data_IF_183264314751
#
_entry.id   IF_183264314751
#
_cell.length_a   1.000
_cell.length_b   1.000
_cell.length_c   1.000
_cell.angle_alpha   90.00
_cell.angle_beta   90.00
_cell.angle_gamma   90.00
#
_symmetry.space_group_name_H-M   'P 1'
#
loop_
_entity.id
_entity.type
_entity.pdbx_description
1 polymer ?
#
# COMPACT_ATOMS: atom_id res chain seq x y z
N UNK A 1 22.49 32.04 -12.76
CA UNK A 1 21.68 30.45 -12.16
C UNK A 1 22.27 29.99 -11.58
N UNK A 2 23.74 30.20 -10.91
CA UNK A 2 24.03 30.15 -9.38
C UNK A 2 23.34 30.77 -8.06
N UNK A 3 23.13 31.89 -8.43
CA UNK A 3 22.31 32.39 -7.19
C UNK A 3 21.29 31.97 -7.13
N UNK A 4 20.52 31.06 -7.80
CA UNK A 4 18.91 30.96 -7.81
C UNK A 4 19.07 29.36 -7.05
N UNK A 5 19.93 28.65 -7.81
CA UNK A 5 20.41 27.15 -7.02
C UNK A 5 20.83 27.08 -5.54
N UNK A 6 21.74 28.57 -5.41
CA UNK A 6 21.88 28.39 -4.00
C UNK A 6 20.60 28.98 -2.78
N UNK A 7 20.29 29.44 -3.29
CA UNK A 7 18.60 29.91 -2.45
C UNK A 7 18.00 28.58 -2.26
N UNK A 8 17.80 27.96 -3.75
CA UNK A 8 17.01 26.48 -3.57
C UNK A 8 17.52 25.32 -2.43
N UNK A 9 19.18 25.39 -2.79
CA UNK A 9 19.89 24.50 -1.51
C UNK A 9 19.40 24.64 -0.23
N UNK A 10 19.65 26.20 0.27
CA UNK A 10 19.45 26.41 0.98
C UNK A 10 17.98 26.31 1.84
N UNK A 11 16.67 26.65 1.25
CA UNK A 11 15.35 26.45 1.06
C UNK A 11 14.65 25.25 1.45
N UNK A 12 15.35 24.37 0.64
CA UNK A 12 14.97 22.77 0.73
C UNK A 12 14.77 22.20 1.75
N UNK A 13 16.15 22.22 2.92
CA UNK A 13 15.83 21.39 4.00
C UNK A 13 14.38 21.93 5.08
N UNK A 14 13.75 23.22 4.86
CA UNK A 14 12.60 23.58 5.20
C UNK A 14 11.43 23.00 4.61
N UNK A 15 11.73 23.31 3.34
CA UNK A 15 10.28 22.50 2.27
C UNK A 15 10.20 21.04 2.51
N UNK A 16 11.18 20.75 2.58
CA UNK A 16 10.72 19.03 2.47
C UNK A 16 10.07 18.87 3.76
N UNK A 17 9.68 19.19 4.50
CA UNK A 17 8.77 18.59 5.79
C UNK A 17 7.49 18.67 5.26
N UNK A 18 7.00 19.77 4.54
CA UNK A 18 5.98 20.26 4.44
C UNK A 18 5.25 19.83 3.34
N UNK A 19 6.30 18.89 2.22
CA UNK A 19 5.93 18.52 1.02
C UNK A 19 5.79 17.67 1.32
N UNK A 20 4.35 17.10 0.61
CA UNK A 20 3.91 15.70 0.90
C UNK A 20 4.34 14.11 0.83
N UNK A 21 4.50 13.51 1.18
CA UNK A 21 5.02 12.08 1.02
C UNK A 21 4.59 11.68 -0.56
N UNK A 22 5.00 11.43 -1.47
CA UNK A 22 5.45 10.68 -2.55
C UNK A 22 3.59 9.38 -2.43
N UNK A 23 3.99 8.80 -1.71
CA UNK A 23 3.21 7.25 -1.71
C UNK A 23 1.16 8.28 -1.57
N UNK A 24 1.44 9.22 -0.49
CA UNK A 24 -0.01 10.45 -0.19
C UNK A 24 -0.62 10.74 -1.49
N UNK A 25 0.65 11.69 -2.45
CA UNK A 25 -0.06 12.21 -3.66
C UNK A 25 -0.58 10.96 -4.99
N UNK A 26 0.22 9.97 -4.86
CA UNK A 26 -0.44 8.84 -5.02
C UNK A 26 -1.66 8.34 -4.88
N UNK A 27 -1.88 8.22 -3.76
CA UNK A 27 -3.41 7.88 -2.82
C UNK A 27 -4.34 9.30 -3.81
N UNK A 28 -3.71 10.33 -3.68
CA UNK A 28 -4.91 11.41 -4.02
C UNK A 28 -5.23 11.15 -5.60
N UNK A 29 -4.20 10.93 -6.16
CA UNK A 29 -4.67 10.65 -7.85
C UNK A 29 -5.34 9.82 -7.95
N UNK A 30 -5.23 8.54 -7.37
CA UNK A 30 -6.09 7.01 -7.28
C UNK A 30 -7.82 7.51 -7.03
N UNK A 31 -7.78 8.12 -5.99
CA UNK A 31 -9.06 8.76 -5.46
C UNK A 31 -9.35 9.24 -6.56
N UNK A 32 -9.02 9.95 -7.27
CA UNK A 32 -9.20 11.43 -8.39
C UNK A 32 -9.98 10.33 -9.41
N UNK A 33 -8.42 9.54 -9.99
CA UNK A 33 -9.74 8.18 -10.69
C UNK A 33 -10.44 7.46 -10.60
N UNK A 34 -11.05 7.27 -9.47
CA UNK A 34 -11.83 6.49 -8.84
C UNK A 34 -13.10 7.40 -8.50
N UNK A 35 -13.21 8.58 -8.33
CA UNK A 35 -14.03 10.08 -8.86
C UNK A 35 -14.42 9.89 -9.98
N UNK A 36 -13.47 9.94 -10.91
CA UNK A 36 -13.60 10.15 -12.41
C UNK A 36 -14.58 8.57 -13.02
N UNK A 37 -14.05 7.49 -12.56
CA UNK A 37 -14.85 6.19 -12.90
C UNK A 37 -16.17 6.56 -12.61
N UNK A 38 -16.54 6.94 -11.36
CA UNK A 38 -17.70 6.76 -10.94
C UNK A 38 -18.73 7.83 -11.04
N UNK A 39 -18.19 9.15 -11.42
CA UNK A 39 -18.99 10.11 -12.54
C UNK A 39 -19.17 10.01 -13.91
N UNK A 40 -18.63 8.92 -14.74
CA UNK A 40 -18.59 8.46 -16.01
C UNK A 40 -19.67 7.41 -16.24
N UNK A 41 -19.43 5.77 -15.31
CA UNK A 41 -19.74 4.72 -15.08
C UNK A 41 -21.01 4.41 -14.30
N UNK A 42 -21.01 4.85 -12.90
CA UNK A 42 -22.15 4.78 -12.36
C UNK A 42 -23.46 5.86 -12.18
N UNK A 43 -22.85 7.40 -12.49
CA UNK A 43 -23.87 8.31 -12.69
C UNK A 43 -23.63 9.15 -13.55
N UNK A 44 -23.49 8.76 -14.70
CA UNK A 44 -22.93 9.50 -16.22
C UNK A 44 -23.63 10.91 -15.93
N UNK A 45 -23.18 12.36 -16.10
CA UNK A 45 -23.74 13.39 -16.58
C UNK A 45 -25.08 13.26 -18.00
N UNK A 46 -26.30 13.32 -18.06
CA UNK A 46 -27.08 13.26 -18.90
C UNK A 46 -26.92 14.78 -19.34
N UNK A 47 -26.85 14.97 -20.39
CA UNK A 47 -27.28 16.37 -21.24
C UNK A 47 -28.83 15.97 -21.99
N UNK A 48 -29.80 17.55 -21.80
CA UNK A 48 -30.81 17.29 -22.33
C UNK A 48 -31.00 18.72 -23.29
N UNK A 49 -32.30 18.44 -23.96
CA UNK A 49 -32.26 19.28 -25.21
C UNK A 49 -31.17 19.98 -26.14
N UNK A 50 -30.47 18.51 -25.58
CA UNK A 50 -29.25 18.80 -26.90
C UNK A 50 -29.11 18.42 -28.31
N UNK A 51 -28.60 19.47 -29.31
CA UNK A 51 -28.60 19.94 -30.43
C UNK A 51 -28.47 18.17 -31.45
N UNK A 52 -29.45 17.28 -32.46
CA UNK A 52 -29.23 16.23 -32.92
C UNK A 52 -28.09 15.83 -33.50
N UNK A 53 -27.28 17.52 -33.96
CA UNK A 53 -25.84 16.76 -34.44
C UNK A 53 -24.82 15.99 -33.55
N UNK A 54 -25.27 15.81 -31.94
CA UNK A 54 -24.89 15.56 -30.68
C UNK A 54 -24.51 13.98 -31.02
N UNK A 55 -25.77 14.04 -31.59
CA UNK A 55 -26.07 12.47 -31.55
C UNK A 55 -25.00 11.30 -32.24
N UNK A 56 -25.64 10.13 -31.80
CA UNK A 56 -24.46 9.09 -32.52
C UNK A 56 -24.81 9.08 -33.89
N UNK A 57 -24.12 8.75 -35.03
CA UNK A 57 -24.63 8.73 -36.59
C UNK A 57 -25.99 8.10 -36.79
N UNK A 58 -25.94 6.70 -35.89
CA UNK A 58 -27.41 5.95 -35.77
C UNK A 58 -28.56 6.51 -35.62
N UNK A 59 -28.69 7.66 -34.73
CA UNK A 59 -29.79 8.60 -34.08
C UNK A 59 -29.84 9.33 -35.21
N UNK A 60 -28.85 10.60 -35.95
CA UNK A 60 -28.94 11.39 -36.65
C UNK A 60 -29.88 11.05 -38.29
N UNK A 61 -29.57 9.85 -38.60
CA UNK A 61 -30.00 8.91 -39.56
C UNK A 61 -31.49 8.64 -39.07
N UNK A 62 -32.01 8.27 -38.05
CA UNK A 62 -33.67 8.19 -37.57
C UNK A 62 -33.83 9.29 -37.60
N UNK A 63 -33.34 10.78 -36.87
CA UNK A 63 -34.04 12.22 -37.00
C UNK A 63 -34.31 12.30 -38.45
N UNK A 64 -33.29 12.26 -39.43
CA UNK A 64 -33.61 12.41 -40.78
C UNK A 64 -34.52 11.41 -41.24
N UNK A 65 -35.17 10.51 -40.60
CA UNK A 65 -35.72 9.91 -41.46
C UNK A 65 -37.57 10.03 -40.73
N UNK A 66 -37.56 10.62 -39.48
CA UNK A 66 -38.41 11.40 -39.35
C UNK A 66 -38.93 12.83 -39.45
N UNK A 67 -37.70 13.18 -39.91
CA UNK A 67 -37.94 14.89 -41.26
C UNK A 67 -38.49 14.17 -42.21
N UNK A 68 -38.13 12.83 -42.95
CA UNK A 68 -38.31 12.78 -44.37
C UNK A 68 -40.09 11.96 -43.98
N UNK A 69 -40.59 11.53 -42.90
CA UNK A 69 -42.12 10.84 -42.67
C UNK A 69 -43.06 12.46 -42.68
N UNK A 70 -42.23 13.31 -41.54
CA UNK A 70 -43.09 14.71 -41.59
C UNK A 70 -43.26 15.19 -43.14
N UNK A 71 -42.35 15.66 -43.83
CA UNK A 71 -42.60 15.87 -44.93
C UNK A 71 -43.05 14.99 -46.27
N UNK A 72 -43.34 13.76 -46.25
CA UNK A 72 -44.07 13.19 -47.11
C UNK A 72 -45.91 12.87 -46.41
N UNK A 73 -45.68 12.90 -45.36
CA UNK A 73 -46.87 13.23 -44.77
C UNK A 73 -47.50 14.39 -45.03
N UNK A 74 -47.02 15.60 -45.06
CA UNK A 74 -47.85 17.13 -45.28
C UNK A 74 -48.20 16.92 -46.91
N UNK A 75 -46.66 16.03 -47.55
CA UNK A 75 -47.13 16.24 -48.93
C UNK A 75 -48.63 15.52 -49.37
N UNK A 76 -48.78 14.63 -48.81
CA UNK A 76 -49.88 13.36 -49.39
C UNK A 76 -51.26 14.35 -49.18
N UNK A 77 -51.36 15.03 -47.87
CA UNK A 77 -52.41 16.04 -47.36
C UNK A 77 -52.54 17.69 -48.47
N UNK A 78 -51.55 18.20 -48.89
CA UNK A 78 -51.76 19.59 -49.14
C UNK A 78 -50.67 19.82 -50.07
N UNK A 79 -50.96 20.86 -50.45
CA UNK A 79 -49.69 22.12 -51.39
C UNK A 79 -49.05 22.50 -50.32
N UNK A 80 -46.98 22.24 -50.33
CA UNK A 80 -46.66 22.23 -49.50
C UNK A 80 -46.13 23.59 -49.44
N UNK A 81 -46.12 24.33 -48.54
CA UNK A 81 -45.99 26.15 -48.63
C UNK A 81 -44.48 26.16 -47.84
N UNK A 82 -43.90 27.72 -48.59
CA UNK A 82 -42.64 27.69 -48.03
C UNK A 82 -42.24 28.17 -46.95
N UNK A 83 -42.88 28.20 -46.21
CA UNK A 83 -42.89 27.93 -44.77
C UNK A 83 -42.80 27.02 -43.86
N UNK A 84 -43.61 25.51 -44.98
CA UNK A 84 -43.10 24.34 -44.42
C UNK A 84 -41.86 23.57 -44.65
N UNK A 85 -41.32 24.26 -45.88
CA UNK A 85 -40.23 23.96 -46.57
C UNK A 85 -39.35 24.43 -45.26
N UNK A 86 -38.76 25.42 -44.99
CA UNK A 86 -38.39 26.17 -44.18
C UNK A 86 -38.37 25.22 -42.64
N UNK A 87 -39.23 25.34 -42.40
CA UNK A 87 -39.19 24.15 -41.24
C UNK A 87 -38.70 23.00 -40.88
N UNK A 88 -38.40 22.48 -42.12
CA UNK A 88 -37.52 21.35 -42.67
C UNK A 88 -36.01 21.62 -43.16
N UNK A 89 -35.99 22.66 -43.85
CA UNK A 89 -34.32 22.97 -43.46
C UNK A 89 -33.77 22.99 -42.50
N UNK A 90 -34.71 23.77 -40.99
CA UNK A 90 -34.49 24.49 -40.11
C UNK A 90 -34.10 22.77 -39.09
N UNK A 91 -34.67 22.06 -39.56
CA UNK A 91 -34.81 20.64 -38.94
C UNK A 91 -33.63 19.77 -39.56
N UNK A 92 -32.66 20.13 -40.35
CA UNK A 92 -31.66 19.71 -41.00
C UNK A 92 -30.61 20.11 -40.57
N UNK A 93 -30.68 21.82 -40.78
CA UNK A 93 -29.97 22.56 -40.48
C UNK A 93 -28.94 21.87 -38.69
N UNK A 94 -29.64 21.11 -38.08
CA UNK A 94 -29.46 20.69 -37.09
C UNK A 94 -28.71 18.93 -36.65
N UNK A 95 -28.42 18.59 -38.18
CA UNK A 95 -27.68 17.53 -37.82
C UNK A 95 -26.30 17.95 -39.14
N UNK A 96 -25.22 16.63 -38.59
CA UNK A 96 -24.01 17.17 -39.48
C UNK A 96 -24.41 16.63 -40.68
N UNK A 97 -24.10 16.96 -41.57
CA UNK A 97 -24.05 16.96 -42.92
C UNK A 97 -25.12 16.47 -43.52
N UNK A 98 -26.04 16.75 -43.52
CA UNK A 98 -27.52 16.35 -43.93
C UNK A 98 -27.72 16.18 -44.77
N UNK A 99 -26.99 16.76 -46.03
CA UNK A 99 -26.53 16.30 -47.44
C UNK A 99 -26.39 14.73 -47.52
N UNK A 100 -25.27 14.32 -46.97
CA UNK A 100 -24.37 12.89 -46.84
C UNK A 100 -25.72 12.02 -46.34
N UNK A 101 -26.24 12.20 -45.36
CA UNK A 101 -27.16 11.54 -44.50
C UNK A 101 -28.57 11.12 -45.35
N UNK A 102 -28.77 12.28 -45.92
CA UNK A 102 -29.71 12.21 -47.12
C UNK A 102 -29.59 11.38 -48.42
N UNK A 103 -28.65 11.29 -48.67
CA UNK A 103 -27.99 10.48 -50.14
C UNK A 103 -27.85 9.19 -49.52
N UNK A 104 -27.30 8.91 -48.15
CA UNK A 104 -27.11 7.67 -47.73
C UNK A 104 -28.25 7.03 -47.54
N UNK A 105 -29.35 7.82 -47.06
CA UNK A 105 -30.65 6.66 -46.67
C UNK A 105 -31.37 6.85 -48.23
N UNK A 106 -30.88 7.21 -48.98
CA UNK A 106 -31.92 7.16 -50.69
C UNK A 106 -33.11 7.90 -50.10
N UNK A 107 -33.05 8.81 -49.62
CA UNK A 107 -34.61 10.35 -49.19
C UNK A 107 -34.52 11.28 -50.13
N UNK A 108 -34.44 10.85 -51.64
CA UNK A 108 -34.57 11.88 -52.51
C UNK A 108 -35.57 13.04 -52.80
N UNK A 109 -36.64 13.05 -52.03
CA UNK A 109 -37.35 13.86 -51.49
C UNK A 109 -37.05 15.15 -51.16
N UNK A 110 -36.03 14.88 -50.27
CA UNK A 110 -35.36 16.41 -48.92
C UNK A 110 -34.10 16.59 -49.71
N UNK A 111 -33.79 16.05 -50.87
CA UNK A 111 -32.16 16.28 -51.56
C UNK A 111 -31.73 17.68 -51.93
N UNK A 112 -32.85 18.75 -52.71
CA UNK A 112 -33.11 20.31 -52.33
C UNK A 112 -32.89 20.69 -51.28
N UNK A 113 -33.81 20.41 -50.08
CA UNK A 113 -33.93 21.00 -48.97
C UNK A 113 -32.61 20.72 -47.94
N UNK A 114 -31.65 19.97 -48.46
CA UNK A 114 -31.13 18.86 -47.49
C UNK A 114 -29.72 19.49 -47.89
N UNK A 115 -29.18 20.06 -49.34
CA UNK A 115 -28.51 20.68 -49.86
C UNK A 115 -28.82 22.45 -49.63
N UNK A 116 -29.77 22.64 -49.00
CA UNK A 116 -29.85 23.85 -48.58
C UNK A 116 -29.35 23.83 -47.26
N UNK A 117 -29.88 23.22 -46.29
CA UNK A 117 -29.13 23.33 -44.75
C UNK A 117 -27.47 23.07 -44.99
N UNK A 118 -27.10 21.96 -45.48
CA UNK A 118 -25.34 21.88 -45.65
C UNK A 118 -25.03 23.36 -45.90
N UNK A 119 -25.68 24.25 -46.54
CA UNK A 119 -25.23 25.44 -46.83
C UNK A 119 -24.60 26.45 -45.33
N UNK A 120 -25.40 26.50 -44.39
CA UNK A 120 -26.23 26.83 -43.12
C UNK A 120 -25.28 26.39 -41.98
N UNK A 121 -25.48 24.46 -42.53
CA UNK A 121 -24.98 23.80 -41.42
C UNK A 121 -23.88 23.95 -40.19
N UNK A 122 -23.81 24.20 -39.59
CA UNK A 122 -22.44 24.15 -38.37
C UNK A 122 -21.63 22.99 -38.94
N UNK A 123 -20.79 22.89 -39.49
CA UNK A 123 -19.26 22.19 -39.34
C UNK A 123 -18.87 21.71 -38.25
N UNK A 124 -18.87 20.35 -37.77
CA UNK A 124 -18.09 19.13 -36.49
C UNK A 124 -16.87 20.09 -36.54
N UNK A 125 -16.12 19.99 -35.21
CA UNK A 125 -14.84 20.30 -35.16
C UNK A 125 -14.40 18.64 -35.49
N UNK A 126 -13.11 18.79 -35.97
CA UNK A 126 -12.83 17.23 -36.38
C UNK A 126 -12.78 16.34 -34.84
N UNK A 127 -13.10 15.09 -35.30
CA UNK A 127 -12.64 14.20 -34.02
C UNK A 127 -11.63 13.99 -33.56
N UNK A 128 -11.37 14.44 -31.94
CA UNK A 128 -10.10 14.02 -31.36
C UNK A 128 -9.66 13.32 -31.50
N UNK A 129 -8.44 13.60 -31.87
CA UNK A 129 -7.22 12.77 -31.59
C UNK A 129 -6.71 11.52 -30.35
N UNK A 130 -6.69 10.47 -30.26
CA UNK A 130 -5.96 9.83 -29.23
C UNK A 130 -5.06 10.45 -27.86
N UNK A 131 -4.15 11.27 -28.93
CA UNK A 131 -3.57 12.79 -27.80
C UNK A 131 -4.43 14.00 -27.38
N UNK A 132 -5.10 14.30 -28.19
CA UNK A 132 -6.23 14.98 -27.69
C UNK A 132 -7.14 14.84 -26.59
N UNK A 133 -7.81 13.27 -27.02
CA UNK A 133 -8.63 13.05 -26.13
C UNK A 133 -8.10 12.49 -24.72
N UNK A 134 -6.84 11.99 -24.55
CA UNK A 134 -6.27 11.70 -23.54
C UNK A 134 -5.23 13.13 -22.70
N UNK A 135 -4.88 14.07 -23.52
CA UNK A 135 -4.69 15.25 -22.35
C UNK A 135 -5.31 16.26 -21.67
N UNK A 136 -6.96 16.18 -21.60
CA UNK A 136 -7.29 16.74 -20.81
C UNK A 136 -7.35 15.66 -19.24
N UNK A 137 -7.01 14.17 -19.57
CA UNK A 137 -6.81 13.78 -18.46
C UNK A 137 -5.17 13.95 -17.45
N UNK A 138 -4.17 14.06 -18.86
CA UNK A 138 -3.15 14.00 -18.13
C UNK A 138 -3.24 15.41 -17.56
N UNK A 139 -3.64 16.97 -18.03
CA UNK A 139 -3.40 17.61 -17.08
C UNK A 139 -4.43 18.21 -15.97
N UNK A 140 -5.17 16.83 -16.25
CA UNK A 140 -6.02 17.24 -15.08
C UNK A 140 -5.24 16.41 -13.53
N UNK A 141 -4.40 15.33 -13.71
CA UNK A 141 -3.82 14.69 -12.65
C UNK A 141 -2.56 15.60 -12.99
N UNK A 142 -1.93 16.15 -13.54
CA UNK A 142 -0.76 17.44 -13.39
C UNK A 142 -1.37 19.01 -12.33
N UNK A 143 -2.19 19.10 -13.07
CA UNK A 143 -2.81 20.67 -12.18
C UNK A 143 -3.32 20.00 -10.95
N UNK A 144 -4.21 18.72 -10.57
CA UNK A 144 -4.62 18.57 -9.44
C UNK A 144 -3.16 18.03 -8.37
N UNK A 145 -2.56 17.34 -9.21
CA UNK A 145 -1.26 16.97 -8.14
C UNK A 145 -0.19 18.35 -7.74
N UNK A 146 -0.29 19.14 -8.55
CA UNK A 146 0.62 20.43 -8.26
C UNK A 146 -0.68 21.09 -7.54
N UNK A 147 -1.12 21.39 -7.10
CA UNK A 147 -2.46 22.19 -6.61
C UNK A 147 -2.20 21.43 -5.11
N UNK A 148 -2.45 20.39 -5.04
CA UNK A 148 -2.80 19.46 -3.29
C UNK A 148 -1.29 19.69 -2.95
N UNK A 149 -0.04 20.19 -3.69
CA UNK A 149 1.25 19.92 -3.05
C UNK A 149 1.12 21.75 -2.65
N UNK A 150 0.90 22.54 -3.44
CA UNK A 150 0.52 24.28 -3.15
C UNK A 150 -0.28 23.78 -2.00
N UNK A 151 -1.21 23.26 -1.57
CA UNK A 151 -2.24 23.49 -0.53
C UNK A 151 -1.55 23.10 0.55
N UNK A 152 -0.82 21.52 0.56
CA UNK A 152 0.08 21.34 1.94
C UNK A 152 0.86 22.02 1.94
N UNK A 153 1.99 22.99 1.59
CA UNK A 153 3.08 24.02 1.64
C UNK A 153 2.45 25.09 2.42
N UNK A 154 0.80 25.73 0.99
CA UNK A 154 0.39 26.82 2.60
C UNK A 154 -0.27 26.48 3.73
N UNK A 155 -0.74 25.06 3.48
CA UNK A 155 -1.22 24.53 4.97
C UNK A 155 -0.18 24.29 5.86
N UNK A 156 1.02 23.53 5.50
CA UNK A 156 2.33 23.64 6.23
C UNK A 156 2.68 25.01 7.16
N UNK A 157 2.81 25.75 6.21
CA UNK A 157 3.15 26.95 6.68
C UNK A 157 2.56 28.27 6.86
N UNK A 158 1.59 28.07 6.59
CA UNK A 158 0.39 29.18 6.71
C UNK A 158 -0.60 28.79 8.53
N UNK A 159 -0.96 27.74 8.01
CA UNK A 159 -2.17 27.60 8.96
C UNK A 159 -2.01 26.70 9.93
N UNK A 160 -0.90 25.49 9.97
CA UNK A 160 -0.10 24.73 10.98
C UNK A 160 0.27 25.62 12.00
N UNK A 161 1.11 26.55 11.96
CA UNK A 161 1.39 27.33 12.78
C UNK A 161 0.47 28.44 13.61
N UNK A 162 -0.43 28.87 12.86
CA UNK A 162 -1.21 29.83 13.05
C UNK A 162 -2.44 29.52 13.61
N UNK A 163 -3.35 28.06 13.43
CA UNK A 163 -4.46 27.72 13.95
C UNK A 163 -4.31 25.91 14.43
N UNK A 164 -3.44 25.03 14.16
CA UNK A 164 -3.34 23.96 14.49
C UNK A 164 -2.92 23.95 15.47
N UNK A 165 -1.53 24.67 15.39
CA UNK A 165 -0.87 24.41 17.06
C UNK A 165 -1.08 24.80 18.00
N UNK A 166 -1.65 26.32 18.05
CA UNK A 166 -2.55 26.28 19.17
C UNK A 166 -3.95 25.78 19.85
N UNK A 167 -4.52 25.58 18.45
CA UNK A 167 -5.82 24.31 18.93
C UNK A 167 -5.37 23.28 19.78
N UNK A 168 -4.31 22.32 18.92
CA UNK A 168 -4.03 21.14 19.43
C UNK A 168 -3.35 21.42 20.91
N UNK A 169 -2.76 22.75 20.84
CA UNK A 169 -1.92 23.00 22.68
C UNK A 169 -3.13 23.41 23.49
N UNK A 170 -4.32 23.99 23.38
CA UNK A 170 -5.37 24.05 24.03
C UNK A 170 -6.12 22.55 24.33
N UNK A 171 -6.53 22.10 23.49
CA UNK A 171 -6.83 20.26 23.69
C UNK A 171 -5.96 19.36 24.49
N UNK A 172 -5.16 19.33 23.91
CA UNK A 172 -3.89 18.50 24.86
C UNK A 172 -3.65 19.21 25.48
N UNK A 173 -3.47 20.29 26.37
CA UNK A 173 -3.33 20.91 27.62
C UNK A 173 -4.32 20.81 28.11
N UNK A 174 -5.96 20.44 27.81
CA UNK A 174 -7.60 20.03 28.80
C UNK A 174 -6.88 18.96 29.05
N UNK A 175 -6.12 17.96 28.42
CA UNK A 175 -6.06 16.04 28.53
C UNK A 175 -4.93 15.53 29.13
N UNK A 176 -3.88 16.74 29.65
CA UNK A 176 -2.32 16.21 30.09
C UNK A 176 -1.68 17.43 30.80
N UNK A 177 -2.20 17.94 32.11
CA UNK A 177 -1.71 18.21 33.45
C UNK A 177 -1.84 17.07 34.18
N UNK A 178 -1.32 15.97 33.82
CA UNK A 178 -1.19 15.14 34.89
C UNK A 178 0.82 15.35 34.93
N UNK A 179 1.25 15.31 35.96
CA UNK A 179 2.81 14.90 36.34
C UNK A 179 2.96 13.90 35.70
N UNK A 180 2.99 12.94 35.34
CA UNK A 180 3.40 11.88 34.46
C UNK A 180 3.76 12.67 32.85
N UNK A 181 3.14 13.50 32.32
CA UNK A 181 3.77 13.82 31.23
C UNK A 181 4.94 14.90 31.34
N UNK A 182 5.14 15.62 32.30
CA UNK A 182 6.29 16.36 32.42
C UNK A 182 7.47 15.19 32.63
N UNK A 183 7.41 14.27 33.92
CA UNK A 183 8.22 13.22 34.02
C UNK A 183 8.38 12.34 32.71
N UNK A 184 7.50 12.15 31.68
CA UNK A 184 7.81 11.03 30.55
C UNK A 184 8.78 12.42 30.01
N UNK A 185 8.13 13.27 29.63
CA UNK A 185 9.88 14.35 29.22
C UNK A 185 11.24 14.47 29.47
N UNK A 186 11.01 14.49 30.64
CA UNK A 186 12.38 14.76 31.40
C UNK A 186 13.46 13.43 31.40
N UNK A 187 12.73 12.61 31.50
CA UNK A 187 13.28 10.44 31.21
C UNK A 187 13.72 10.81 29.71
N UNK A 188 12.60 10.90 28.79
CA UNK A 188 13.05 11.15 27.23
C UNK A 188 14.43 12.40 27.11
N UNK A 189 14.50 13.13 27.66
CA UNK A 189 15.59 14.00 27.86
C UNK A 189 16.99 13.72 28.62
N UNK A 190 16.70 13.00 29.40
CA UNK A 190 17.78 12.08 29.79
C UNK A 190 18.36 11.02 29.02
N UNK A 191 17.30 10.36 29.15
CA UNK A 191 17.87 9.23 28.10
C UNK A 191 18.43 9.44 26.59
N UNK A 192 18.06 10.68 26.16
CA UNK A 192 19.14 11.21 24.96
C UNK A 192 20.41 11.55 25.45
N UNK A 193 20.47 12.50 26.65
CA UNK A 193 21.80 13.04 26.91
C UNK A 193 23.02 11.43 27.39
N UNK A 194 21.83 10.76 28.05
CA UNK A 194 22.38 9.41 28.62
C UNK A 194 23.38 8.66 27.22
N UNK A 195 22.55 8.95 26.11
CA UNK A 195 22.72 8.01 25.08
C UNK A 195 23.71 8.90 24.22
N UNK A 196 23.97 10.26 24.32
CA UNK A 196 25.18 11.38 24.10
C UNK A 196 26.46 11.25 24.39
N UNK A 197 26.37 10.81 25.80
CA UNK A 197 27.43 10.89 26.57
C UNK A 197 27.85 9.20 26.59
N UNK A 198 27.20 8.53 26.32
CA UNK A 198 27.53 6.99 25.76
C UNK A 198 28.01 6.57 24.77
N UNK A 199 27.68 7.89 23.45
CA UNK A 199 28.48 7.73 22.17
C UNK A 199 30.13 8.49 22.41
N UNK A 200 30.04 9.26 23.56
CA UNK A 200 31.66 10.11 23.59
C UNK A 200 32.54 8.95 24.29
N UNK A 201 31.86 8.04 25.44
CA UNK A 201 32.71 7.52 25.94
C UNK A 201 32.88 5.79 25.62
N UNK A 202 32.21 5.91 24.85
CA UNK A 202 32.38 4.75 23.95
C UNK A 202 33.58 4.58 22.74
N UNK A 203 33.65 6.24 22.41
CA UNK A 203 34.50 6.02 21.37
C UNK A 203 36.39 6.97 22.41
N UNK A 204 35.93 6.59 23.45
CA UNK A 204 37.15 6.20 24.03
C UNK A 204 37.37 4.52 24.71
N UNK A 205 36.35 3.87 24.59
CA UNK A 205 36.19 2.76 25.26
C UNK A 205 37.83 1.55 24.45
N UNK A 206 38.71 0.88 25.21
CA UNK A 206 39.43 -0.21 24.50
C UNK A 206 38.85 -1.12 23.63
N UNK A 207 39.89 -0.82 22.28
CA UNK A 207 39.44 -1.87 21.14
C UNK A 207 39.46 -3.22 21.29
N UNK A 208 38.50 -3.73 21.02
CA UNK A 208 38.42 -5.37 21.17
C UNK A 208 39.50 -5.95 20.04
N UNK A 209 39.90 -7.05 20.26
CA UNK A 209 40.41 -8.00 19.26
C UNK A 209 40.05 -8.01 18.19
N UNK A 210 38.95 -7.83 17.65
CA UNK A 210 38.16 -7.63 16.64
C UNK A 210 38.54 -6.12 16.09
N UNK A 211 39.20 -5.13 16.21
CA UNK A 211 39.22 -4.28 15.73
C UNK A 211 37.36 -3.31 16.08
N UNK A 212 37.69 -2.36 15.75
CA UNK A 212 36.01 -1.44 15.66
C UNK A 212 34.48 -1.94 15.01
N UNK A 213 33.46 -2.16 16.29
CA UNK A 213 32.17 -2.86 16.00
C UNK A 213 31.64 -1.66 14.93
N UNK A 214 31.07 -3.19 13.77
CA UNK A 214 30.62 -3.00 12.62
C UNK A 214 28.92 -1.88 12.75
N UNK A 215 28.36 -2.02 14.43
CA UNK A 215 27.28 -1.57 14.64
C UNK A 215 27.32 -1.26 16.34
N UNK A 216 27.08 0.22 16.74
CA UNK A 216 26.54 0.09 18.08
C UNK A 216 25.13 0.99 18.02
N UNK A 217 24.53 0.05 19.00
CA UNK A 217 23.44 0.69 19.50
C UNK A 217 23.17 0.80 20.90
N UNK A 218 22.26 1.91 21.46
CA UNK A 218 21.85 1.92 22.64
C UNK A 218 20.32 1.28 23.08
N UNK A 219 19.77 0.46 23.70
CA UNK A 219 18.88 0.13 23.81
C UNK A 219 18.28 0.50 25.37
N UNK A 220 17.08 1.02 25.65
CA UNK A 220 16.53 1.99 26.99
C UNK A 220 15.20 1.38 27.86
N UNK A 221 15.54 0.59 28.93
CA UNK A 221 14.46 -0.04 28.87
C UNK A 221 13.55 1.18 29.74
N UNK A 222 11.99 1.56 30.03
CA UNK A 222 11.52 2.07 30.97
C UNK A 222 10.13 1.55 31.49
N UNK A 223 9.94 1.44 32.40
CA UNK A 223 8.29 1.10 32.79
C UNK A 223 7.24 1.44 31.74
N UNK A 224 6.03 0.91 31.99
CA UNK A 224 5.11 1.50 30.72
C UNK A 224 5.43 1.67 29.18
N UNK A 225 6.84 1.49 28.87
CA UNK A 225 7.15 1.36 27.68
C UNK A 225 7.33 0.11 27.04
N UNK A 226 6.30 -0.40 26.00
CA UNK A 226 6.67 -1.77 25.36
C UNK A 226 8.04 -1.73 25.07
N UNK A 227 8.63 -2.85 25.52
CA UNK A 227 10.07 -2.76 25.33
C UNK A 227 10.68 -4.36 24.17
N UNK A 228 10.88 -3.81 22.54
CA UNK A 228 11.02 -4.78 21.55
C UNK A 228 11.73 -3.67 20.97
N UNK A 229 13.09 -3.65 21.41
CA UNK A 229 14.36 -3.31 20.54
C UNK A 229 14.92 -3.96 19.49
N UNK A 230 14.56 -3.86 18.39
CA UNK A 230 15.15 -4.38 17.20
C UNK A 230 16.29 -3.25 16.60
N UNK A 231 17.44 -4.23 16.26
CA UNK A 231 18.96 -2.81 15.41
C UNK A 231 19.16 -3.90 14.20
N UNK A 232 18.97 -4.15 12.64
CA UNK A 232 20.45 -4.26 11.54
C UNK A 232 21.37 -3.89 12.03
N UNK A 233 22.02 -4.90 11.55
CA UNK A 233 23.84 -5.01 11.41
C UNK A 233 23.93 -5.03 10.02
N UNK A 234 24.32 -4.17 9.14
CA UNK A 234 25.02 -3.42 8.01
C UNK A 234 26.02 -2.95 8.15
N UNK A 235 26.85 -3.66 6.96
CA UNK A 235 28.46 -3.16 6.73
C UNK A 235 28.75 -1.83 5.78
N UNK A 236 28.81 -0.61 6.19
CA UNK A 236 28.71 0.48 5.95
C UNK A 236 30.04 0.54 5.16
N UNK A 237 30.60 -0.16 5.59
CA UNK A 237 32.00 -0.34 4.31
C UNK A 237 31.65 -0.85 3.20
N UNK A 238 30.50 -1.91 2.68
CA UNK A 238 30.16 -2.38 1.66
C UNK A 238 29.19 -2.14 1.14
N UNK A 239 28.58 -1.19 0.93
CA UNK A 239 27.37 -0.71 -0.14
C UNK A 239 26.38 -0.95 1.29
N UNK A 240 26.00 -1.34 2.48
CA UNK A 240 25.61 -1.33 3.49
C UNK A 240 25.01 -2.81 3.44
N UNK A 241 26.28 -3.95 3.05
CA UNK A 241 25.93 -5.48 3.37
C UNK A 241 25.15 -5.93 4.65
N UNK A 242 23.78 -6.15 4.56
CA UNK A 242 23.44 -6.91 5.23
C UNK A 242 23.44 -7.93 6.20
N UNK A 243 23.99 -8.12 7.41
CA UNK A 243 25.24 -9.45 7.67
C UNK A 243 23.76 -10.15 9.10
N UNK A 244 22.89 -9.45 9.80
CA UNK A 244 22.43 -9.98 10.71
C UNK A 244 21.00 -8.92 11.33
N UNK A 245 20.62 -8.86 12.26
CA UNK A 245 20.10 -8.49 13.47
C UNK A 245 20.27 -8.84 14.98
N UNK A 246 20.19 -7.45 15.28
CA UNK A 246 20.26 -8.12 17.23
C UNK A 246 19.42 -6.79 17.86
N UNK A 247 18.67 -7.39 18.67
CA UNK A 247 17.95 -6.91 19.83
C UNK A 247 17.67 -7.38 21.19
N UNK A 248 17.05 -6.12 21.75
CA UNK A 248 16.27 -6.54 23.10
C UNK A 248 14.78 -6.35 23.75
N UNK A 249 14.63 -7.56 23.91
CA UNK A 249 12.92 -7.49 24.78
C UNK A 249 12.82 -7.90 25.95
N UNK A 250 11.63 -7.57 26.31
CA UNK A 250 10.71 -8.30 27.65
C UNK A 250 11.19 -10.35 27.85
N UNK A 251 11.39 -10.43 28.20
CA UNK A 251 11.86 -11.96 28.29
C UNK A 251 10.64 -12.43 29.75
N UNK A 252 10.59 -11.91 30.65
CA UNK A 252 9.88 -12.25 31.94
C UNK A 252 9.37 -11.16 32.41
N UNK A 253 7.70 -11.35 33.25
CA UNK A 253 7.57 -10.06 34.42
C UNK A 253 7.18 -10.64 35.66
N UNK A 254 7.20 -10.13 36.43
CA UNK A 254 6.51 -10.42 38.11
C UNK A 254 5.59 -9.76 38.51
N UNK A 255 4.39 -10.64 38.80
CA UNK A 255 3.03 -9.72 39.51
C UNK A 255 2.02 -9.20 38.61
N UNK A 256 0.99 -8.92 38.76
CA UNK A 256 0.24 -8.22 37.96
C UNK A 256 0.19 -6.62 37.97
N UNK A 257 0.75 -6.32 38.21
CA UNK A 257 1.27 -4.77 38.43
C UNK A 257 0.81 -4.11 36.94
N UNK A 258 0.17 -2.90 36.99
CA UNK A 258 0.28 -2.04 35.97
C UNK A 258 0.50 -0.69 36.43
N UNK A 259 2.11 -0.58 35.61
CA UNK A 259 2.80 -0.91 34.82
C UNK A 259 3.43 -2.28 34.88
N UNK A 260 3.33 -3.38 33.43
CA UNK A 260 4.35 -4.26 34.31
C UNK A 260 5.66 -4.29 34.35
N UNK A 261 6.10 -5.54 35.66
CA UNK A 261 7.37 -5.16 36.37
C UNK A 261 8.41 -6.67 35.79
N UNK A 262 9.26 -5.65 34.62
CA UNK A 262 10.29 -6.68 34.23
C UNK A 262 10.95 -7.44 35.09
N UNK A 263 11.34 -8.71 35.14
CA UNK A 263 11.93 -9.27 35.75
C UNK A 263 13.03 -9.56 35.47
N UNK A 264 13.43 -10.06 33.82
CA UNK A 264 14.04 -10.46 32.80
C UNK A 264 14.31 -10.04 31.19
N UNK A 265 15.26 -9.52 30.73
CA UNK A 265 15.31 -9.00 29.59
C UNK A 265 16.52 -9.88 28.77
N UNK A 266 15.69 -10.18 27.70
CA UNK A 266 16.53 -10.91 26.54
C UNK A 266 17.29 -10.54 25.88
N UNK A 267 18.42 -10.40 25.31
CA UNK A 267 19.52 -10.23 24.06
C UNK A 267 19.61 -10.70 23.04
N UNK A 268 19.32 -11.20 21.94
CA UNK A 268 19.48 -11.71 21.16
C UNK A 268 19.95 -11.57 19.58
N UNK A 269 20.36 -12.33 18.86
CA UNK A 269 21.05 -11.92 17.89
C UNK A 269 21.38 -13.24 16.67
N UNK A 270 20.30 -12.81 15.68
CA UNK A 270 20.46 -13.75 14.54
C UNK A 270 21.79 -13.21 13.16
N UNK A 271 21.77 -14.11 12.59
CA UNK A 271 23.04 -13.99 11.65
C UNK A 271 22.58 -14.22 10.09
N UNK A 272 23.00 -13.36 9.36
CA UNK A 272 22.27 -14.13 7.61
C UNK A 272 22.95 -15.12 7.70
N UNK A 273 24.07 -15.81 7.54
CA UNK A 273 24.76 -17.33 7.37
C UNK A 273 24.56 -18.18 8.24
N UNK A 274 23.91 -17.75 8.90
CA UNK A 274 23.04 -19.12 9.86
C UNK A 274 21.67 -18.97 10.01
N UNK A 275 20.98 -18.93 8.97
CA UNK A 275 19.51 -19.19 8.73
C UNK A 275 18.35 -19.99 10.22
N UNK A 276 19.45 -21.02 10.46
CA UNK A 276 18.56 -21.94 11.65
C UNK A 276 18.70 -21.40 12.97
N UNK A 277 19.52 -20.42 13.23
CA UNK A 277 19.85 -20.18 14.94
C UNK A 277 20.07 -18.76 15.23
N UNK A 278 18.70 -18.71 15.88
CA UNK A 278 19.32 -17.30 16.85
C UNK A 278 19.60 -17.57 18.37
N UNK A 279 20.60 -16.76 18.21
CA UNK A 279 21.28 -17.19 19.96
C UNK A 279 20.91 -16.22 20.53
N UNK A 280 20.40 -16.28 22.04
CA UNK A 280 20.03 -15.62 22.76
C UNK A 280 20.43 -16.20 24.60
N UNK A 281 20.92 -14.56 25.41
CA UNK A 281 21.27 -14.77 26.47
C UNK A 281 20.60 -13.48 27.11
N UNK A 282 19.85 -14.22 28.54
CA UNK A 282 18.69 -13.38 29.38
C UNK A 282 19.57 -12.71 30.04
N UNK A 283 19.68 -11.22 30.04
CA UNK A 283 19.88 -10.70 31.89
C UNK A 283 18.81 -10.65 32.71
N UNK A 284 18.88 -11.47 34.10
CA UNK A 284 17.96 -11.92 34.70
C UNK A 284 17.77 -10.70 36.07
N UNK A 285 16.87 -10.57 37.25
CA UNK A 285 16.77 -10.25 38.11
C UNK A 285 17.76 -10.75 39.46
N UNK A 286 18.08 -9.83 40.41
CA UNK A 286 18.36 -11.33 41.72
C UNK A 286 17.98 -12.22 41.79
N UNK A 287 16.36 -11.69 42.36
CA UNK A 287 15.15 -12.48 42.63
C UNK A 287 15.16 -13.80 41.75
N UNK A 288 15.17 -13.34 40.31
CA UNK A 288 14.42 -14.38 39.32
C UNK A 288 16.17 -15.34 39.16
N UNK A 289 17.16 -15.08 39.42
CA UNK A 289 18.24 -15.90 39.37
C UNK A 289 18.41 -17.05 40.49
N UNK A 290 17.57 -16.19 41.71
CA UNK A 290 17.61 -17.18 42.83
C UNK A 290 16.44 -18.14 42.98
N UNK A 291 15.59 -18.13 42.09
CA UNK A 291 14.41 -18.51 42.18
C UNK A 291 14.45 -19.56 41.44
N UNK A 292 14.81 -20.94 41.47
CA UNK A 292 14.38 -22.54 40.67
C UNK A 292 13.44 -22.42 39.85
N UNK A 293 12.43 -21.45 39.83
CA UNK A 293 11.36 -21.81 39.17
C UNK A 293 11.14 -20.94 37.50
N UNK A 294 11.35 -19.51 37.86
CA UNK A 294 11.78 -18.73 36.91
C UNK A 294 12.94 -18.69 36.57
N UNK A 295 14.19 -19.09 37.28
CA UNK A 295 15.34 -19.96 35.84
C UNK A 295 15.06 -20.95 35.52
N UNK A 296 14.41 -21.49 35.49
CA UNK A 296 13.96 -23.27 35.21
C UNK A 296 13.48 -23.22 33.50
N UNK A 297 12.31 -21.65 33.99
CA UNK A 297 11.47 -21.20 32.57
C UNK A 297 12.66 -20.80 31.68
N UNK A 298 13.52 -19.82 32.07
CA UNK A 298 14.06 -18.80 31.79
C UNK A 298 15.60 -19.63 30.61
N UNK A 299 15.66 -20.26 31.64
CA UNK A 299 17.31 -21.55 30.74
C UNK A 299 17.19 -22.05 29.69
N UNK A 300 15.90 -22.18 29.60
CA UNK A 300 15.20 -23.03 28.13
C UNK A 300 15.41 -21.98 27.02
N UNK A 301 15.14 -20.61 27.52
CA UNK A 301 15.50 -19.31 26.41
C UNK A 301 16.51 -18.90 26.31
N UNK A 302 17.81 -19.18 26.67
CA UNK A 302 19.17 -19.11 26.33
C UNK A 302 20.01 -18.74 27.72
N UNK A 303 21.56 -18.39 28.02
CA UNK A 303 21.89 -18.11 28.81
C UNK A 303 21.61 -17.20 29.78
N UNK A 304 21.43 -17.60 31.22
CA UNK A 304 21.11 -16.89 32.35
C UNK A 304 22.47 -15.59 32.76
N UNK A 305 22.02 -14.46 32.92
CA UNK A 305 23.65 -13.26 33.34
C UNK A 305 22.50 -13.12 34.41
N UNK A 306 22.99 -13.06 35.50
CA UNK A 306 22.44 -11.80 36.51
C UNK A 306 23.04 -10.40 36.26
N UNK A 307 22.24 -9.28 36.37
CA UNK A 307 21.63 -8.37 35.73
C UNK A 307 22.70 -7.32 36.87
N UNK A 308 23.68 -6.73 36.61
CA UNK A 308 24.63 -5.86 37.42
C UNK A 308 25.08 -4.91 36.75
N UNK A 309 25.73 -3.94 37.05
CA UNK A 309 25.89 -2.41 36.21
C UNK A 309 26.87 -3.05 36.32
N UNK A 310 27.74 -3.28 34.15
CA UNK A 310 28.65 -3.39 33.90
C UNK A 310 28.97 -4.94 33.63
N UNK A 311 27.60 -5.98 34.10
CA UNK A 311 27.54 -7.24 33.62
C UNK A 311 27.59 -7.17 32.05
N UNK A 312 27.50 -8.21 31.31
CA UNK A 312 28.47 -8.45 29.55
C UNK A 312 27.61 -9.86 29.34
N UNK A 313 26.58 -9.47 28.30
CA UNK A 313 26.52 -10.58 27.46
C UNK A 313 27.22 -11.14 26.00
N UNK A 314 27.56 -12.19 25.68
CA UNK A 314 28.45 -12.08 24.59
C UNK A 314 27.65 -13.53 23.75
N UNK A 315 27.19 -12.96 22.70
CA UNK A 315 26.71 -14.28 21.72
C UNK A 315 27.61 -13.85 20.87
N UNK A 316 27.69 -15.52 20.10
CA UNK A 316 28.72 -15.37 19.29
C UNK A 316 28.59 -16.57 17.73
N UNK A 317 27.88 -16.45 16.69
CA UNK A 317 27.67 -17.40 15.60
C UNK A 317 29.38 -17.39 14.82
N UNK A 318 29.37 -17.70 13.62
CA UNK A 318 30.46 -18.17 12.60
C UNK A 318 30.58 -16.99 11.86
N UNK A 319 30.03 -16.04 12.14
CA UNK A 319 30.18 -14.52 11.24
C UNK A 319 30.25 -12.85 11.66
N UNK A 320 29.32 -13.42 13.35
CA UNK A 320 29.22 -12.41 13.47
C UNK A 320 29.66 -12.78 15.21
N UNK A 321 30.11 -11.27 16.22
CA UNK A 321 29.59 -11.48 17.50
C UNK A 321 29.13 -10.43 18.53
N UNK A 322 28.08 -10.38 18.63
CA UNK A 322 27.27 -9.57 19.61
C UNK A 322 28.30 -9.26 21.28
N UNK A 323 28.06 -8.55 21.66
CA UNK A 323 28.29 -7.97 22.98
C UNK A 323 27.33 -7.18 23.18
N UNK A 324 26.75 -7.44 24.09
CA UNK A 324 25.07 -6.84 25.22
C UNK A 324 26.33 -6.22 27.07
N UNK A 325 26.21 -5.27 26.95
CA UNK A 325 26.61 -4.77 28.57
C UNK A 325 25.50 -4.05 28.95
N UNK A 326 25.25 -3.78 30.17
CA UNK A 326 24.43 -3.32 31.17
C UNK A 326 25.57 -1.75 31.68
N UNK A 327 24.96 -0.34 31.40
CA UNK A 327 25.57 0.42 31.95
C UNK A 327 25.06 0.77 32.92
N UNK A 328 23.94 0.93 32.60
CA UNK A 328 22.94 2.07 34.05
C UNK A 328 21.90 0.79 34.24
N UNK A 329 21.43 0.50 35.19
CA UNK A 329 19.92 -0.16 35.59
C UNK A 329 19.93 0.09 37.13
N UNK A 330 18.55 0.16 37.53
CA UNK A 330 17.94 0.22 39.19
C UNK A 330 16.88 -0.67 39.34
N UNK A 331 17.11 -1.41 40.20
CA UNK A 331 16.02 -2.23 40.76
C UNK A 331 14.56 -1.37 41.71
N UNK A 332 13.24 -1.47 40.97
CA UNK A 332 12.61 -1.00 41.71
C UNK A 332 12.19 -1.15 43.14
N UNK A 333 11.72 -0.15 43.96
CA UNK A 333 11.45 -0.22 44.87
C UNK A 333 10.06 -0.30 45.15
N UNK A 334 9.17 -1.49 45.28
CA UNK A 334 8.17 -1.12 45.53
C UNK A 334 7.47 -2.88 46.77
N UNK A 335 6.40 -2.90 46.70
CA UNK A 335 5.39 -4.50 47.53
C UNK A 335 6.18 -5.61 47.22
N UNK A 336 7.02 -5.68 45.89
CA UNK A 336 7.36 -7.13 45.18
C UNK A 336 8.59 -7.50 45.90
N UNK A 337 9.08 -8.56 45.58
CA UNK A 337 10.54 -9.00 46.53
C UNK A 337 11.33 -7.95 46.39
N UNK A 338 12.91 -7.79 47.33
CA UNK A 338 13.60 -6.86 46.77
C UNK A 338 14.41 -7.55 45.57
N UNK A 339 14.59 -6.38 44.91
CA UNK A 339 16.06 -7.08 43.68
C UNK A 339 15.21 -7.97 42.56
N UNK A 340 13.65 -7.63 42.35
CA UNK A 340 12.90 -8.60 41.17
C UNK A 340 12.27 -8.23 40.34
N UNK A 341 12.42 -6.43 40.16
CA UNK A 341 12.49 -5.88 39.00
C UNK A 341 12.92 -4.57 38.28
N UNK A 342 13.00 -4.49 37.58
CA UNK A 342 13.61 -3.38 36.51
C UNK A 342 12.95 -1.98 36.91
N UNK A 343 13.71 -0.63 37.17
CA UNK A 343 12.83 0.56 37.07
C UNK A 343 13.45 1.02 36.05
N UNK A 344 14.92 0.81 35.61
CA UNK A 344 15.75 1.45 34.41
C UNK A 344 16.67 0.37 34.26
N UNK A 345 16.96 0.24 32.86
CA UNK A 345 17.89 -0.39 32.48
C UNK A 345 18.35 -0.05 30.94
N UNK A 346 19.91 0.11 30.89
CA UNK A 346 20.23 1.20 29.67
C UNK A 346 21.30 -0.47 29.06
N UNK A 347 21.34 -0.64 27.78
CA UNK A 347 21.72 -1.65 27.78
C UNK A 347 22.78 -1.03 26.27
N UNK A 348 24.18 -1.12 26.65
CA UNK A 348 24.77 -0.72 25.50
C UNK A 348 25.34 -2.11 24.38
N UNK A 349 24.87 -2.12 22.96
CA UNK A 349 25.14 -3.02 21.97
C UNK A 349 25.64 -2.61 20.96
N UNK A 350 26.97 -3.95 20.68
CA UNK A 350 27.89 -3.69 20.02
C UNK A 350 27.73 -5.19 19.10
N UNK A 351 28.25 -5.05 17.60
CA UNK A 351 28.41 -5.95 16.96
C UNK A 351 29.91 -5.85 15.72
N UNK A 352 30.52 -7.03 16.06
CA UNK A 352 31.35 -7.42 15.22
C UNK A 352 31.61 -8.62 14.07
N UNK A 353 31.99 -8.07 13.12
CA UNK A 353 32.37 -9.19 12.12
C UNK A 353 33.14 -9.86 12.06
N UNK A 354 33.60 -11.26 12.80
CA UNK A 354 34.21 -12.35 12.72
C UNK A 354 35.18 -12.37 11.56
N UNK A 355 36.30 -12.66 11.53
CA UNK A 355 37.17 -13.20 10.46
C UNK A 355 36.87 -14.56 10.44
N UNK A 356 36.17 -15.20 9.10
CA UNK A 356 35.85 -16.77 9.07
C UNK A 356 36.94 -17.89 9.89
N UNK A 357 36.53 -18.49 10.44
CA UNK A 357 37.85 -19.02 11.24
C UNK A 357 38.14 -20.24 10.41
N UNK A 358 38.78 -20.33 9.77
CA UNK A 358 39.86 -21.19 9.63
C UNK A 358 40.56 -22.16 10.61
N UNK A 359 39.72 -22.91 10.60
CA UNK A 359 39.39 -23.82 11.69
C UNK A 359 41.23 -24.80 10.26
N UNK A 360 42.11 -25.09 11.06
CA UNK A 360 43.40 -26.05 9.79
C UNK A 360 42.89 -26.96 9.75
N UNK A 361 42.47 -27.32 8.37
CA UNK A 361 42.71 -28.62 7.63
C UNK A 361 43.64 -29.23 8.37
N UNK A 362 43.69 -30.61 8.86
CA UNK A 362 44.20 -31.48 9.54
C UNK A 362 45.50 -31.60 8.39
N UNK A 363 46.66 -31.35 8.35
CA UNK A 363 47.41 -31.79 7.06
C UNK A 363 48.04 -33.03 7.20
N UNK A 364 47.37 -33.97 6.12
CA UNK A 364 47.53 -35.26 6.02
C UNK A 364 49.49 -35.13 5.77
N UNK A 365 50.23 -36.01 6.99
CA UNK A 365 51.44 -35.61 5.91
C UNK A 365 51.44 -37.20 4.54
N UNK A 366 52.27 -36.57 3.61
CA UNK A 366 52.45 -37.50 2.41
C UNK A 366 54.06 -38.03 2.22
N UNK A 367 53.78 -39.14 2.33
CA UNK A 367 55.31 -40.46 1.89
C UNK A 367 54.33 -41.94 2.10
N UNK A 368 55.35 -43.07 1.71
CA UNK A 368 55.67 -43.50 0.31
C UNK A 368 55.36 -44.43 -0.58
N UNK A 369 55.63 -44.51 -1.77
CA UNK A 369 54.43 -45.53 -2.77
C UNK A 369 54.75 -46.77 -2.68
N UNK A 370 53.77 -47.85 -2.39
CA UNK A 370 54.16 -48.88 -3.41
C UNK A 370 54.18 -50.15 -3.33
N UNK A 371 53.80 -51.38 -2.45
CA UNK A 371 53.66 -52.53 -2.89
C UNK A 371 52.53 -53.24 -2.80
N UNK A 372 52.14 -54.21 -3.32
CA UNK A 372 50.75 -55.21 -3.83
C UNK A 372 50.09 -56.22 -2.69
N UNK A 373 48.53 -56.56 -2.20
CA UNK A 373 48.10 -57.32 -1.85
C UNK A 373 48.32 -58.61 -1.61
N UNK A 374 48.38 -59.18 -0.73
CA UNK A 374 47.71 -60.80 -1.05
C UNK A 374 46.51 -60.51 0.23
N UNK A 375 45.68 -61.37 -0.30
CA UNK A 375 44.60 -61.75 0.06
C UNK A 375 44.40 -62.67 1.86
N UNK A 376 44.06 -62.16 2.58
CA UNK A 376 43.31 -63.09 3.53
C UNK A 376 41.92 -62.76 4.25
N UNK A 377 41.25 -63.81 4.75
CA UNK A 377 39.34 -64.11 4.68
C UNK A 377 39.25 -63.51 6.36
N UNK A 378 38.24 -63.31 6.04
CA UNK A 378 36.88 -62.79 7.68
C UNK A 378 36.64 -64.03 8.32
N UNK A 379 36.40 -64.17 9.77
CA UNK A 379 36.44 -65.42 10.40
C UNK A 379 34.76 -65.52 10.05
N UNK A 380 34.07 -66.79 10.58
CA UNK A 380 32.65 -67.51 10.03
C UNK A 380 31.67 -66.57 11.04
N UNK A 381 30.44 -66.45 10.44
CA UNK A 381 29.47 -65.99 10.95
C UNK A 381 28.39 -67.26 11.95
N UNK A 382 27.81 -66.99 13.34
CA UNK A 382 26.84 -67.61 13.63
C UNK A 382 25.74 -67.17 13.47
N UNK A 383 24.79 -68.29 13.26
CA UNK A 383 22.68 -67.03 12.63
C UNK A 383 22.07 -68.00 14.41
N UNK A 384 21.62 -66.65 14.24
CA UNK A 384 20.39 -66.47 14.87
C UNK A 384 19.27 -65.53 13.88
N UNK A 385 18.02 -66.04 14.94
CA UNK A 385 16.82 -65.35 13.41
C UNK A 385 16.32 -64.19 13.30
N UNK A 386 16.03 -63.84 11.77
CA UNK A 386 15.25 -62.68 11.55
C UNK A 386 14.15 -62.47 12.22
N UNK A 387 14.51 -61.11 12.74
CA UNK A 387 12.67 -60.52 13.08
C UNK A 387 12.62 -59.86 11.87
N UNK A 388 11.05 -60.40 11.76
CA UNK A 388 10.12 -59.78 10.82
C UNK A 388 9.17 -58.45 11.41
N UNK A 389 9.44 -58.02 10.39
CA UNK A 389 9.08 -55.94 10.65
C UNK A 389 7.22 -56.03 10.65
N UNK A 390 6.79 -55.53 11.51
CA UNK A 390 5.15 -55.46 11.08
C UNK A 390 4.92 -54.91 9.56
N UNK A 391 3.89 -54.97 8.93
CA UNK A 391 3.38 -54.61 7.79
C UNK A 391 3.09 -53.46 8.09
N UNK A 392 3.46 -52.25 7.12
CA UNK A 392 3.01 -51.20 7.05
C UNK A 392 1.80 -51.32 5.74
N UNK A 393 0.96 -50.46 6.36
CA UNK A 393 -0.26 -49.91 5.43
C UNK A 393 0.17 -49.59 4.05
N UNK A 394 -0.16 -50.20 2.91
CA UNK A 394 0.05 -49.62 1.29
C UNK A 394 -0.93 -48.58 1.18
N UNK A 395 -0.77 -47.50 0.36
CA UNK A 395 -1.52 -46.21 -0.41
C UNK A 395 -2.30 -47.37 -1.73
N UNK A 396 -3.81 -46.89 -1.71
CA UNK A 396 -3.91 -47.40 -2.60
C UNK A 396 -3.67 -47.06 -4.45
N UNK A 397 -3.09 -48.24 -4.93
CA UNK A 397 -2.77 -47.97 -6.40
C UNK A 397 -3.95 -48.57 -7.71
N UNK A 398 -4.66 -47.61 -8.28
CA UNK A 398 -5.53 -47.40 -9.39
C UNK A 398 -4.88 -48.88 -9.80
N UNK A 399 -6.25 -50.03 -9.98
CA UNK A 399 -5.85 -50.54 -11.31
C UNK A 399 -7.04 -50.77 -12.67
N UNK A 400 -6.41 -51.30 -13.48
CA UNK A 400 -7.31 -51.00 -14.60
C UNK A 400 -8.29 -52.23 -15.33
N UNK A 401 -9.84 -52.43 -15.00
CA UNK A 401 -10.05 -53.28 -15.78
C UNK A 401 -9.90 -53.93 -17.00
N UNK A 402 -10.31 -55.66 -17.13
CA UNK A 402 -10.33 -56.47 -18.51
C UNK A 402 -10.90 -56.32 -19.56
N UNK A 403 -10.33 -56.67 -20.86
CA UNK A 403 -11.82 -56.98 -21.88
C UNK A 403 -12.22 -59.04 -21.23
N UNK A 404 -12.59 -59.57 -22.04
CA UNK A 404 -13.39 -59.71 -22.91
C UNK A 404 -14.65 -60.36 -22.94
N UNK A 405 -16.00 -60.66 -23.64
CA UNK A 405 -15.82 -61.38 -25.14
C UNK A 405 -17.10 -60.58 -25.52
N UNK A 406 -16.90 -60.97 -26.93
CA UNK A 406 -17.72 -59.76 -28.25
C UNK A 406 -19.24 -60.47 -28.39
N UNK A 407 -20.30 -59.05 -28.79
CA UNK A 407 -20.90 -59.81 -29.44
C UNK A 407 -22.30 -59.97 -29.63
N UNK A 408 -23.19 -59.38 -29.39
CA UNK A 408 -25.10 -59.38 -29.63
C UNK A 408 -25.91 -57.64 -30.33
N UNK A 409 -26.51 -58.15 -31.05
CA UNK A 409 -26.86 -56.88 -32.11
C UNK A 409 -27.11 -55.53 -31.51
N UNK A 410 -27.53 -54.21 -32.56
CA UNK A 410 -27.27 -53.09 -32.15
C UNK A 410 -29.08 -53.06 -31.98
N UNK A 411 -29.46 -52.09 -30.77
CA UNK A 411 -30.82 -51.21 -30.67
C UNK A 411 -30.72 -50.18 -31.84
N UNK A 412 -32.10 -49.56 -32.13
CA UNK A 412 -32.54 -48.40 -32.60
C UNK A 412 -32.54 -47.42 -32.28
N UNK A 413 -31.69 -46.74 -33.55
CA UNK A 413 -32.00 -44.78 -33.43
C UNK A 413 -32.73 -44.53 -32.74
N UNK A 414 -32.59 -43.91 -30.83
CA UNK A 414 -33.60 -42.79 -30.47
C UNK A 414 -33.59 -41.60 -31.16
N UNK A 415 -34.82 -40.81 -31.39
CA UNK A 415 -35.04 -39.76 -32.06
C UNK A 415 -34.39 -38.58 -31.08
N UNK A 416 -34.09 -37.53 -31.95
CA UNK A 416 -33.97 -36.46 -30.91
C UNK A 416 -35.10 -35.66 -30.48
N UNK A 417 -35.18 -35.16 -29.18
CA UNK A 417 -36.21 -34.50 -29.14
C UNK A 417 -36.41 -33.18 -29.40
N UNK A 418 -36.94 -32.15 -29.85
CA UNK A 418 -36.79 -30.82 -30.49
C UNK A 418 -36.45 -30.07 -29.63
N UNK A 419 -35.72 -29.13 -29.96
CA UNK A 419 -34.95 -28.17 -29.03
C UNK A 419 -36.19 -27.08 -28.38
N UNK A 420 -35.60 -27.35 -27.12
CA UNK A 420 -36.28 -25.93 -25.86
C UNK A 420 -35.77 -24.47 -26.59
N UNK A 421 -36.84 -24.02 -26.94
CA UNK A 421 -36.84 -22.52 -26.94
C UNK A 421 -36.32 -22.50 -25.28
N UNK A 422 -36.03 -21.43 -25.57
CA UNK A 422 -35.49 -19.95 -24.88
C UNK A 422 -36.49 -19.20 -24.32
N UNK A 423 -36.52 -19.72 -22.66
CA UNK A 423 -37.37 -18.86 -21.53
C UNK A 423 -37.53 -17.77 -22.10
N UNK A 424 -38.68 -16.80 -21.79
CA UNK A 424 -38.72 -15.52 -22.34
C UNK A 424 -38.10 -14.63 -21.03
N UNK A 425 -37.05 -13.27 -21.24
CA UNK A 425 -36.38 -12.60 -20.19
C UNK A 425 -37.81 -11.86 -19.73
N UNK A 426 -37.42 -12.16 -18.23
CA UNK A 426 -38.62 -11.38 -17.00
C UNK A 426 -38.66 -10.09 -17.25
N UNK A 427 -39.98 -10.03 -17.69
CA UNK A 427 -40.60 -8.43 -17.96
C UNK A 427 -39.89 -7.11 -17.74
N UNK A 428 -39.43 -6.74 -18.71
CA UNK A 428 -39.08 -5.00 -18.29
C UNK A 428 -40.08 -4.41 -17.84
N UNK A 429 -39.51 -3.50 -16.59
CA UNK A 429 -39.96 -2.67 -16.10
C UNK A 429 -40.10 -1.92 -17.42
N UNK A 430 -41.75 -1.38 -17.62
CA UNK A 430 -41.89 -0.07 -18.45
C UNK A 430 -41.04 0.96 -17.52
N UNK A 431 -40.74 1.67 -18.62
CA UNK A 431 -39.81 3.07 -18.34
C UNK A 431 -40.99 4.11 -17.22
N UNK A 432 -40.53 4.50 -15.89
CA UNK A 432 -40.94 5.02 -15.20
C UNK A 432 -41.44 6.40 -16.43
N UNK A 433 -42.35 7.33 -16.41
CA UNK A 433 -43.38 8.21 -16.98
C UNK A 433 -42.35 9.46 -16.26
N UNK A 434 -41.85 10.08 -17.33
CA UNK A 434 -40.70 11.17 -17.23
C UNK A 434 -41.93 11.97 -15.39
N UNK A 435 -40.78 12.58 -15.14
CA UNK A 435 -41.33 13.28 -13.63
C UNK A 435 -42.04 14.54 -14.36
N UNK A 436 -43.58 14.38 -13.97
CA UNK A 436 -44.73 15.96 -14.30
C UNK A 436 -43.63 16.75 -14.11
N UNK A 437 -43.15 17.70 -14.99
CA UNK A 437 -42.81 18.99 -15.10
C UNK A 437 -44.04 20.33 -14.51
N UNK A 438 -43.18 20.56 -13.31
CA UNK A 438 -44.56 21.94 -12.52
C UNK A 438 -44.63 23.11 -13.95
N UNK A 439 -45.43 23.72 -14.00
CA UNK A 439 -45.84 24.25 -15.13
C UNK A 439 -44.83 25.61 -14.85
N UNK A 440 -44.24 25.73 -16.53
CA UNK A 440 -43.13 27.23 -15.81
C UNK A 440 -43.35 28.55 -15.25
N UNK A 441 -42.76 28.69 -14.26
CA UNK A 441 -42.89 29.77 -13.60
C UNK A 441 -43.49 30.97 -14.32
N UNK A 442 -44.87 31.87 -14.24
CA UNK A 442 -45.34 32.43 -14.30
C UNK A 442 -44.42 33.88 -14.97
N UNK A 443 -44.36 34.27 -16.57
CA UNK A 443 -43.20 35.50 -16.21
C UNK A 443 -43.49 36.53 -15.39
N UNK A 444 -42.37 37.72 -14.07
CA UNK A 444 -42.66 38.75 -13.77
C UNK A 444 -43.73 39.22 -14.83
N UNK A 445 -44.30 40.30 -14.57
CA UNK A 445 -45.05 41.78 -15.22
C UNK A 445 -44.15 42.88 -15.40
N UNK A 446 -43.16 43.16 -16.18
CA UNK A 446 -42.50 44.31 -16.43
C UNK A 446 -41.97 45.24 -15.17
N UNK A 447 -43.15 45.39 -14.48
CA UNK A 447 -42.49 46.50 -13.69
C UNK A 447 -42.06 46.33 -12.27
N UNK A 448 -42.39 45.04 -11.98
CA UNK A 448 -41.50 44.31 -10.78
C UNK A 448 -39.93 44.39 -10.35
N UNK A 449 -39.16 45.60 -10.86
CA UNK A 449 -37.93 45.59 -10.55
C UNK A 449 -37.37 46.36 -9.40
N UNK A 450 -37.51 45.65 -8.23
CA UNK A 450 -37.15 46.84 -6.77
C UNK A 450 -35.87 46.60 -6.44
N UNK A 451 -34.71 46.86 -7.71
CA UNK A 451 -33.22 47.40 -7.40
C UNK A 451 -33.01 47.49 -8.87
N UNK A 452 -33.80 48.68 -9.74
CA UNK A 452 -33.49 49.50 -10.73
C UNK A 452 -31.77 49.79 -11.03
N UNK A 453 -31.32 48.96 -11.86
CA UNK A 453 -29.65 49.05 -12.50
C UNK A 453 -29.75 48.64 -13.48
N UNK A 454 -29.90 49.47 -14.91
CA UNK A 454 -29.69 49.10 -16.28
C UNK A 454 -28.37 49.61 -16.65
N UNK A 455 -27.61 48.51 -16.59
CA UNK A 455 -25.86 48.36 -16.85
C UNK A 455 -26.01 48.15 -17.87
N UNK A 456 -26.18 49.23 -18.73
CA UNK A 456 -26.02 49.20 -20.25
C UNK A 456 -24.19 49.87 -20.33
N UNK A 457 -23.48 49.23 -20.18
CA UNK A 457 -22.22 49.41 -20.77
C UNK A 457 -21.46 49.02 -21.99
N UNK A 458 -22.04 50.56 -22.95
CA UNK A 458 -21.09 50.66 -24.16
C UNK A 458 -20.02 51.24 -24.28
N UNK A 459 -18.86 50.65 -25.33
CA UNK A 459 -17.31 50.63 -24.48
C UNK A 459 -17.17 52.09 -25.85
N UNK A 460 -16.99 52.69 -25.48
CA UNK A 460 -15.98 54.10 -25.75
C UNK A 460 -14.58 53.70 -26.05
N UNK A 461 -13.96 54.03 -26.71
CA UNK A 461 -12.66 53.95 -28.21
C UNK A 461 -11.29 53.62 -26.92
#
# INVERSE_FOLDING_TARGET
MGKIRDTLIGLWPVIKTYVPKPGLILAVVIAFLIGLVWSYAIDPVVFYDSDPRTLGQTWQDEWVRLVADRYDFANSKAVITDEFKQSIIDSLDKVDHPQEIVNRLGLTQLNDLAAQAEVTAPSTPAQPTIIGQLRPWILGIIVMSLGFTIASLLYGFYVSPLVVDPIRKRIRGAQGTDAAGAQQLHNIQEARVIREQLNKDASAAPVSDLGPPVVRHVSIYTPGRAFDDSFGIEDAKKDDEFLGECGAVVSETIGAGQPEKVTAIEVWLFDKEDFVRTLTSVFVSEHAFNDPATRSTLAVKGELILAKPGAVAILETNTLRLQARIVDMAYGTGPLPPNSYFDKMTLEIQAWRKAPSIAPVAVAPMAVPVAAAPVYAPPPVVNVPAYAPPPQAAAPVYAPPQAAPTAFAAPPARQMPPSFSSAPAPAAMPPRPPPVQPPPPKQPLPDDDIFGGSGDFTPVN
#
